data_IF_181327597104
#
_entry.id   IF_181327597104
#
_cell.length_a   1.000
_cell.length_b   1.000
_cell.length_c   1.000
_cell.angle_alpha   90.00
_cell.angle_beta   90.00
_cell.angle_gamma   90.00
#
_symmetry.space_group_name_H-M   'P 1'
#
loop_
_entity.id
_entity.type
_entity.pdbx_description
1 polymer ?
#
# COMPACT_ATOMS: atom_id res chain seq x y z
N UNK A 1 21.48 11.82 -6.20
CA UNK A 1 20.36 12.65 -5.47
C UNK A 1 19.62 12.66 -7.08
N UNK A 2 19.80 11.85 -7.76
CA UNK A 2 18.49 11.96 -9.17
C UNK A 2 17.65 11.06 -9.09
N UNK A 3 18.02 9.54 -8.67
CA UNK A 3 17.26 8.71 -9.00
C UNK A 3 15.35 8.79 -8.13
N UNK A 4 15.31 9.71 -7.39
CA UNK A 4 14.02 9.49 -6.39
C UNK A 4 12.99 10.17 -7.33
N UNK A 5 13.44 11.28 -7.98
CA UNK A 5 12.51 12.29 -8.75
C UNK A 5 11.99 11.82 -10.14
N UNK A 6 12.54 10.99 -10.46
CA UNK A 6 12.28 9.88 -11.69
C UNK A 6 11.15 9.13 -11.53
N UNK A 7 11.37 8.63 -10.58
CA UNK A 7 9.94 7.45 -9.69
C UNK A 7 8.64 7.94 -9.88
N UNK A 8 8.74 9.36 -9.14
CA UNK A 8 7.39 10.08 -8.44
C UNK A 8 6.65 10.57 -9.62
N UNK A 9 7.68 10.50 -10.94
CA UNK A 9 6.96 11.67 -12.48
C UNK A 9 6.47 10.29 -13.25
N UNK A 10 6.42 9.16 -12.97
CA UNK A 10 6.07 8.36 -13.74
C UNK A 10 5.06 7.65 -13.22
N UNK A 11 4.39 7.75 -11.88
CA UNK A 11 3.27 7.41 -10.90
C UNK A 11 2.07 7.74 -11.93
N UNK A 12 2.26 9.50 -12.28
CA UNK A 12 1.40 10.06 -12.56
C UNK A 12 0.81 10.15 -13.88
N UNK A 13 1.27 9.19 -14.58
CA UNK A 13 1.13 8.81 -15.84
C UNK A 13 0.67 7.21 -16.50
N UNK A 14 0.72 6.28 -15.48
CA UNK A 14 -0.06 5.24 -15.43
C UNK A 14 -1.27 5.35 -15.36
N UNK A 15 -2.21 5.29 -16.67
CA UNK A 15 -3.60 5.27 -16.58
C UNK A 15 -3.87 4.11 -16.26
N UNK A 16 -3.02 2.87 -15.85
CA UNK A 16 -3.58 1.59 -15.68
C UNK A 16 -3.06 0.88 -14.51
N UNK A 17 -2.90 1.37 -13.15
CA UNK A 17 -2.53 0.97 -11.76
C UNK A 17 -4.06 1.48 -10.77
N UNK A 18 -4.09 0.60 -10.37
CA UNK A 18 -5.01 1.39 -9.25
C UNK A 18 -4.28 1.52 -8.45
N UNK A 19 -4.31 3.11 -8.26
CA UNK A 19 -3.57 4.28 -7.18
C UNK A 19 -4.47 3.72 -5.82
N UNK A 20 -3.01 3.18 -4.91
CA UNK A 20 -3.57 3.16 -3.57
C UNK A 20 -4.01 4.39 -3.26
N UNK A 21 -5.02 4.84 -2.75
CA UNK A 21 -5.79 5.83 -1.89
C UNK A 21 -4.49 5.71 -0.21
N UNK A 22 -3.47 6.11 0.09
CA UNK A 22 -3.07 6.61 1.27
C UNK A 22 -3.43 7.22 2.51
N UNK A 23 -4.78 7.18 2.11
CA UNK A 23 -5.91 7.68 3.45
C UNK A 23 -6.65 6.61 3.62
N UNK A 24 -6.83 5.33 2.98
CA UNK A 24 -7.53 4.40 2.93
C UNK A 24 -6.85 3.51 3.64
N UNK A 25 -6.78 2.93 5.14
CA UNK A 25 -5.99 2.04 5.59
C UNK A 25 -6.10 0.73 4.82
N UNK A 26 -7.59 0.02 4.67
CA UNK A 26 -7.58 -1.13 4.03
C UNK A 26 -7.09 -1.24 2.82
N UNK A 27 -6.52 -0.27 1.76
CA UNK A 27 -5.77 -0.40 0.71
C UNK A 27 -4.56 -0.38 0.82
N UNK A 28 -4.10 0.53 1.84
CA UNK A 28 -2.33 0.56 2.30
C UNK A 28 -1.98 -0.60 2.57
N UNK A 29 -3.15 -1.15 3.53
CA UNK A 29 -2.65 -2.59 4.26
C UNK A 29 -2.71 -3.79 2.58
N UNK A 30 -3.63 -3.75 1.96
CA UNK A 30 -3.68 -4.56 0.83
C UNK A 30 -2.05 -3.99 -0.23
N UNK A 31 -2.21 -2.81 -0.43
CA UNK A 31 -0.71 -2.93 -1.29
C UNK A 31 0.53 -3.43 -0.79
N UNK A 32 0.87 -3.19 0.99
CA UNK A 32 1.96 -3.94 1.57
C UNK A 32 1.53 -5.20 1.58
N UNK A 33 0.69 -5.98 1.58
CA UNK A 33 0.63 -7.37 1.68
C UNK A 33 0.53 -7.67 0.34
N UNK A 34 0.27 -7.27 -0.92
CA UNK A 34 0.16 -7.95 -1.95
C UNK A 34 1.37 -7.31 -2.92
N UNK A 35 2.22 -6.29 -2.95
CA UNK A 35 3.41 -5.58 -3.59
C UNK A 35 4.53 -5.68 -3.25
N UNK A 36 4.71 -5.70 -1.94
CA UNK A 36 6.17 -6.07 -1.30
C UNK A 36 6.54 -6.94 -0.74
N UNK A 37 8.41 -7.71 -0.68
CA UNK A 37 9.02 -8.93 -0.43
C UNK A 37 9.66 -7.81 0.64
N UNK A 38 9.54 -8.55 1.26
CA UNK A 38 10.65 -8.25 2.84
C UNK A 38 12.08 -8.01 2.89
N UNK A 39 12.74 -8.52 1.72
CA UNK A 39 13.99 -8.68 1.34
C UNK A 39 14.43 -7.70 0.79
N UNK A 40 13.19 -7.10 -0.53
CA UNK A 40 13.79 -6.48 -1.56
C UNK A 40 13.40 -4.76 -1.24
N UNK A 41 11.73 -4.46 -0.41
CA UNK A 41 11.79 -3.38 -0.83
C UNK A 41 11.13 -2.51 1.18
N UNK A 42 11.87 -3.22 2.10
CA UNK A 42 12.04 -2.59 3.26
C UNK A 42 13.90 -2.30 3.37
N UNK A 43 13.58 -1.19 3.91
CA UNK A 43 15.18 -0.43 4.89
C UNK A 43 14.59 0.13 5.68
N UNK A 44 15.14 0.03 6.74
CA UNK A 44 15.34 -0.07 7.66
C UNK A 44 17.14 1.28 8.05
N UNK A 45 16.37 2.31 9.17
CA UNK A 45 17.72 3.42 9.49
C UNK A 45 17.27 3.36 10.47
N UNK A 46 18.60 2.88 11.23
CA UNK A 46 18.44 2.46 12.30
C UNK A 46 19.40 3.73 13.58
N UNK A 47 19.07 3.74 14.40
CA UNK A 47 19.27 5.02 15.99
C UNK A 47 19.65 6.39 15.17
N UNK A 48 18.14 6.81 14.40
CA UNK A 48 17.98 7.87 13.98
C UNK A 48 17.10 8.87 15.46
N UNK A 49 17.35 10.04 15.39
CA UNK A 49 16.19 11.07 16.57
C UNK A 49 15.14 10.49 16.07
N UNK A 50 14.29 10.64 17.51
CA UNK A 50 13.27 10.85 17.57
C UNK A 50 12.71 11.41 18.53
N UNK A 51 10.86 11.63 18.87
CA UNK A 51 10.42 12.28 19.66
C UNK A 51 10.11 11.57 21.04
N UNK A 52 10.81 11.92 22.19
CA UNK A 52 10.68 11.16 23.90
C UNK A 52 9.16 10.57 23.98
N UNK A 53 8.07 11.12 22.84
CA UNK A 53 6.68 10.72 23.10
C UNK A 53 6.78 8.96 22.50
N UNK A 54 7.94 8.68 22.06
CA UNK A 54 7.96 7.21 21.09
C UNK A 54 8.59 6.23 22.58
N UNK A 55 8.10 5.75 23.21
CA UNK A 55 7.92 4.55 24.37
C UNK A 55 8.00 3.08 23.73
N UNK A 56 7.83 3.19 22.40
CA UNK A 56 8.44 1.61 22.00
C UNK A 56 9.93 1.87 21.89
N UNK A 57 10.68 2.60 21.73
CA UNK A 57 12.09 3.06 21.51
C UNK A 57 12.81 2.23 22.99
N UNK A 58 13.31 1.53 22.38
CA UNK A 58 14.49 0.91 24.05
C UNK A 58 15.06 2.07 24.80
N UNK A 59 15.24 3.17 23.61
CA UNK A 59 16.29 4.45 24.67
C UNK A 59 15.71 5.77 24.47
N UNK A 60 15.48 6.60 24.91
CA UNK A 60 14.42 7.95 24.56
C UNK A 60 15.67 8.75 23.79
N UNK A 61 15.04 9.05 23.12
CA UNK A 61 15.20 10.23 21.57
C UNK A 61 15.94 9.19 20.48
N UNK A 62 16.25 7.95 20.87
CA UNK A 62 16.94 7.09 19.97
C UNK A 62 16.29 6.12 19.62
N UNK A 63 15.83 5.83 18.08
CA UNK A 63 14.66 4.91 17.68
C UNK A 63 15.25 4.11 16.13
N UNK A 64 14.58 3.99 15.50
CA UNK A 64 14.61 3.27 14.62
C UNK A 64 13.50 3.87 13.27
N UNK A 65 13.65 3.54 12.12
CA UNK A 65 12.57 3.98 11.19
C UNK A 65 12.46 3.21 9.98
N UNK A 66 11.47 2.31 9.49
CA UNK A 66 11.50 1.53 8.65
C UNK A 66 10.64 2.22 7.22
N UNK A 67 10.97 1.81 6.17
CA UNK A 67 10.47 2.58 5.27
C UNK A 67 9.88 1.14 4.21
N UNK A 68 8.93 0.95 3.51
CA UNK A 68 8.05 0.18 2.52
C UNK A 68 7.63 0.43 1.29
N UNK A 69 8.64 0.00 0.19
CA UNK A 69 7.71 0.00 -0.95
C UNK A 69 7.17 -0.76 -1.24
N UNK A 70 5.86 -0.28 -1.31
CA UNK A 70 4.67 -0.95 -1.93
C UNK A 70 4.19 -0.54 -3.06
N UNK A 71 4.72 -0.30 -3.57
CA UNK A 71 4.38 0.55 -5.26
C UNK A 71 4.21 -0.95 -6.05
N UNK A 72 4.06 -0.35 -7.15
CA UNK A 72 3.94 -1.53 -8.35
C UNK A 72 5.73 -1.90 -8.79
N UNK A 73 5.76 -3.15 -8.91
CA UNK A 73 6.89 -3.29 -9.63
C UNK A 73 7.23 -3.23 -11.17
N UNK A 74 8.33 -2.62 -11.97
CA UNK A 74 8.42 -2.80 -13.11
C UNK A 74 9.23 -3.50 -13.79
N UNK A 75 8.92 -3.45 -15.07
CA UNK A 75 9.60 -4.49 -15.96
C UNK A 75 11.20 -5.02 -15.38
N UNK A 76 11.74 -5.81 -15.09
CA UNK A 76 13.28 -6.36 -14.78
C UNK A 76 13.35 -5.94 -13.29
N UNK A 77 12.21 -5.82 -12.63
CA UNK A 77 12.84 -5.57 -11.00
C UNK A 77 11.37 -6.97 -10.81
N UNK A 78 10.55 -7.42 -11.18
CA UNK A 78 10.21 -8.68 -11.00
C UNK A 78 10.06 -9.85 -12.51
N UNK A 79 10.44 -11.03 -12.29
CA UNK A 79 10.37 -12.33 -13.44
C UNK A 79 9.06 -12.17 -13.14
N UNK A 80 8.07 -12.30 -12.68
CA UNK A 80 6.11 -12.56 -12.20
C UNK A 80 5.74 -12.13 -12.95
N UNK A 81 4.34 -12.34 -13.69
CA UNK A 81 3.40 -11.61 -14.19
C UNK A 81 2.85 -10.78 -12.83
N UNK A 82 2.54 -9.51 -13.09
CA UNK A 82 2.01 -9.23 -11.73
C UNK A 82 0.51 -9.09 -11.77
N UNK A 83 0.10 -9.82 -10.55
CA UNK A 83 -1.52 -10.61 -10.21
C UNK A 83 -2.25 -8.88 -10.90
N UNK A 84 -3.46 -8.69 -11.67
CA UNK A 84 -4.74 -7.45 -11.77
C UNK A 84 -5.56 -7.49 -10.86
N UNK A 85 -6.13 -6.65 -9.92
CA UNK A 85 -7.48 -6.77 -9.02
C UNK A 85 -8.13 -7.56 -10.03
N UNK A 86 -9.39 -8.37 -8.95
CA UNK A 86 -10.30 -8.73 -9.84
C UNK A 86 -11.19 -7.73 -9.84
N UNK A 87 -11.75 -7.52 -10.52
CA UNK A 87 -12.96 -6.11 -10.97
C UNK A 87 -14.64 -6.52 -10.98
N UNK A 88 -15.23 -6.63 -10.44
CA UNK A 88 -16.36 -7.82 -10.61
C UNK A 88 -17.43 -6.41 -11.69
N UNK A 89 -18.20 -6.66 -12.81
CA UNK A 89 -19.02 -6.09 -13.43
C UNK A 89 -20.30 -5.59 -12.68
N UNK A 90 -20.47 -4.14 -13.45
CA UNK A 90 -21.15 -3.54 -12.63
C UNK A 90 -22.52 -4.17 -12.13
N UNK A 91 -23.24 -5.22 -13.05
CA UNK A 91 -24.16 -5.67 -12.62
C UNK A 91 -23.76 -7.00 -11.58
N UNK A 92 -23.55 -7.29 -11.50
CA UNK A 92 -22.47 -7.99 -10.48
C UNK A 92 -22.63 -7.73 -9.16
N UNK A 93 -21.90 -6.38 -9.00
CA UNK A 93 -21.59 -5.27 -7.98
C UNK A 93 -23.02 -4.96 -7.67
N UNK A 94 -23.88 -4.30 -8.33
CA UNK A 94 -25.18 -4.05 -8.24
C UNK A 94 -26.13 -5.02 -7.12
N UNK A 95 -26.13 -6.25 -8.26
CA UNK A 95 -26.60 -7.74 -7.29
C UNK A 95 -26.35 -8.32 -5.52
N UNK A 96 -24.57 -7.89 -5.62
CA UNK A 96 -24.10 -7.89 -4.55
C UNK A 96 -24.58 -7.37 -3.41
N UNK A 97 -24.22 -5.47 -3.92
CA UNK A 97 -25.26 -4.79 -2.93
C UNK A 97 -26.37 -5.30 -2.54
N UNK A 98 -27.45 -5.51 -3.44
CA UNK A 98 -28.92 -5.67 -3.25
C UNK A 98 -28.88 -6.40 -2.36
N UNK A 99 -28.36 -7.77 -2.57
CA UNK A 99 -28.36 -8.72 -1.14
C UNK A 99 -27.71 -8.26 0.06
N UNK A 100 -26.87 -8.19 -0.08
CA UNK A 100 -25.96 -7.16 1.59
C UNK A 100 -26.75 -6.59 2.31
N UNK A 101 -27.60 -5.43 1.59
CA UNK A 101 -28.76 -4.62 2.30
C UNK A 101 -30.43 -5.69 2.34
N UNK A 102 -30.46 -6.63 2.03
CA UNK A 102 -31.90 -7.40 2.35
C UNK A 102 -31.41 -8.35 2.98
N UNK A 103 -29.82 -8.67 3.33
CA UNK A 103 -29.56 -9.58 4.45
C UNK A 103 -28.71 -8.75 5.81
N UNK A 104 -29.37 -7.64 5.51
CA UNK A 104 -28.92 -6.81 6.65
C UNK A 104 -27.49 -6.63 7.62
N UNK A 105 -26.33 -7.48 6.44
CA UNK A 105 -25.03 -6.87 6.85
C UNK A 105 -24.44 -5.83 6.96
N UNK A 106 -25.38 -4.72 5.99
CA UNK A 106 -24.13 -3.20 6.60
C UNK A 106 -25.17 -2.81 7.17
N UNK A 107 -25.23 -1.78 8.11
CA UNK A 107 -25.78 -0.93 8.68
C UNK A 107 -25.74 0.63 7.95
N UNK A 108 -26.49 1.26 7.35
CA UNK A 108 -26.62 2.70 6.91
C UNK A 108 -25.87 3.47 8.01
N UNK A 109 -24.76 3.94 7.87
CA UNK A 109 -24.30 4.61 8.63
C UNK A 109 -24.58 6.44 7.46
#
# INVERSE_FOLDING_TARGET
MLSINRRLRRIADSHTVASCDCRSWPEVIWAISTRSDAARDFTFAENTPIDYLDFASPVSGLGSKVGIDATNKWEGETTREWGRPIVMSADVQERADALVRELGLIEEQ
#
